data_IF_700792561150
#
_entry.id   IF_700792561150
#
_cell.length_a   1.000
_cell.length_b   1.000
_cell.length_c   1.000
_cell.angle_alpha   90.00
_cell.angle_beta   90.00
_cell.angle_gamma   90.00
#
_symmetry.space_group_name_H-M   'P 1'
#
loop_
_entity.id
_entity.type
_entity.pdbx_description
1 polymer ?
#
# COMPACT_ATOMS: atom_id res chain seq x y z
N UNK A 1 -14.29 27.63 41.98
CA UNK A 1 -13.77 26.11 43.29
C UNK A 1 -12.50 26.15 43.29
N UNK A 2 -12.32 26.43 44.61
CA UNK A 2 -11.09 27.22 45.13
C UNK A 2 -10.40 25.88 45.51
N UNK A 3 -9.55 25.03 44.69
CA UNK A 3 -8.69 24.17 44.84
C UNK A 3 -6.95 24.49 45.62
N UNK A 4 -7.36 25.25 47.25
CA UNK A 4 -6.08 25.74 47.67
C UNK A 4 -5.41 24.79 48.23
N UNK A 5 -5.28 23.45 48.27
CA UNK A 5 -4.47 22.94 48.58
C UNK A 5 -3.15 21.72 47.70
N UNK A 6 -2.98 22.39 46.44
CA UNK A 6 -2.42 21.26 45.60
C UNK A 6 -1.68 22.04 44.33
N UNK A 7 -0.29 22.21 44.63
CA UNK A 7 0.94 23.01 43.79
C UNK A 7 0.44 22.12 42.35
N UNK A 8 -0.13 22.49 41.43
CA UNK A 8 -0.49 21.85 40.05
C UNK A 8 1.23 21.87 39.21
N UNK A 9 1.28 20.93 38.28
CA UNK A 9 2.23 20.91 37.61
C UNK A 9 2.18 22.02 36.10
N UNK A 10 0.98 22.68 35.97
CA UNK A 10 0.85 23.41 35.81
C UNK A 10 0.17 25.27 36.18
N UNK A 11 1.32 25.62 36.06
CA UNK A 11 1.14 27.24 37.06
C UNK A 11 -0.16 27.98 36.48
N UNK A 12 -0.78 27.76 35.32
CA UNK A 12 -1.44 28.13 34.26
C UNK A 12 -2.83 27.30 33.98
N UNK A 13 -3.46 26.90 35.19
CA UNK A 13 -4.25 26.10 35.06
C UNK A 13 -5.52 26.52 34.04
N UNK A 14 -5.54 25.63 32.60
CA UNK A 14 -6.87 25.61 32.02
C UNK A 14 -6.44 26.64 30.69
N UNK A 15 -5.27 26.96 30.70
CA UNK A 15 -4.34 28.27 29.67
C UNK A 15 -3.56 26.76 28.55
N UNK A 16 -4.10 26.90 27.04
CA UNK A 16 -3.09 25.90 26.53
C UNK A 16 -2.03 26.28 26.16
N UNK A 17 -1.07 25.31 26.28
CA UNK A 17 0.49 25.45 26.29
C UNK A 17 0.78 24.28 25.45
N UNK A 18 2.39 24.55 25.33
CA UNK A 18 3.24 23.79 24.45
C UNK A 18 3.32 22.19 25.08
N UNK A 19 2.91 21.32 24.54
CA UNK A 19 3.01 19.85 24.62
C UNK A 19 4.35 19.70 24.76
N UNK A 20 5.48 19.17 26.20
CA UNK A 20 6.92 18.85 26.27
C UNK A 20 7.12 17.83 25.93
N UNK A 21 6.41 16.49 26.11
CA UNK A 21 6.61 15.34 25.99
C UNK A 21 5.34 14.73 25.64
N UNK A 22 5.34 13.65 25.02
CA UNK A 22 3.98 12.66 24.58
C UNK A 22 4.58 11.09 25.66
N UNK A 23 3.85 10.79 25.79
CA UNK A 23 4.35 9.25 26.39
C UNK A 23 3.40 8.00 25.57
N UNK A 24 3.94 7.06 25.81
CA UNK A 24 3.54 5.93 25.07
C UNK A 24 2.19 5.03 26.36
N UNK A 25 1.30 4.66 26.17
CA UNK A 25 0.55 3.87 26.65
C UNK A 25 0.93 2.58 27.28
N UNK A 26 2.09 2.64 27.00
CA UNK A 26 3.06 1.41 27.93
C UNK A 26 3.80 1.58 29.10
N UNK A 27 4.17 2.69 29.13
CA UNK A 27 4.78 3.46 30.08
C UNK A 27 3.95 4.27 31.30
N UNK A 28 2.16 4.48 31.11
CA UNK A 28 1.22 4.43 31.77
C UNK A 28 0.99 4.07 33.29
N UNK A 29 0.68 2.59 33.36
CA UNK A 29 0.93 1.69 34.26
C UNK A 29 2.11 1.97 35.58
N UNK A 30 3.64 2.16 34.88
CA UNK A 30 4.74 1.92 35.32
C UNK A 30 4.63 3.87 36.24
N UNK A 31 3.98 4.84 35.77
CA UNK A 31 3.71 5.94 36.44
C UNK A 31 3.22 6.12 37.79
N UNK A 32 2.25 5.22 37.75
CA UNK A 32 1.46 5.29 38.74
C UNK A 32 1.82 5.02 40.06
N UNK A 33 1.70 5.68 41.47
CA UNK A 33 2.16 5.62 42.44
C UNK A 33 1.24 5.67 43.48
N UNK A 34 1.23 4.62 44.62
CA UNK A 34 1.00 4.92 46.05
C UNK A 34 -0.30 6.56 46.39
N UNK A 35 -0.99 6.51 46.05
CA UNK A 35 -1.56 7.93 46.82
C UNK A 35 -2.85 8.16 46.02
N UNK A 36 -3.73 8.37 46.43
CA UNK A 36 -5.15 9.15 45.53
C UNK A 36 -5.91 9.52 46.77
N UNK A 37 -6.41 10.99 45.84
CA UNK A 37 -7.58 11.99 46.67
C UNK A 37 -8.13 12.65 46.11
N UNK A 38 -9.93 12.51 46.78
CA UNK A 38 -10.98 12.89 45.90
C UNK A 38 -11.24 14.32 46.47
N UNK A 39 -11.65 15.27 45.47
CA UNK A 39 -11.88 16.55 46.23
C UNK A 39 -13.58 16.25 46.48
N UNK A 40 -14.21 16.33 47.81
CA UNK A 40 -15.39 16.67 48.59
C UNK A 40 -16.18 17.21 47.39
N UNK A 41 -17.07 17.06 47.35
CA UNK A 41 -18.52 17.23 46.83
C UNK A 41 -17.93 17.61 44.71
N UNK A 42 -17.13 16.83 44.47
CA UNK A 42 -16.69 16.67 43.17
C UNK A 42 -16.40 15.43 42.50
N UNK A 43 -16.76 15.21 41.26
CA UNK A 43 -16.07 13.75 40.64
C UNK A 43 -14.51 14.21 40.30
N UNK A 44 -14.04 14.70 40.84
CA UNK A 44 -12.60 14.72 40.65
C UNK A 44 -11.67 13.84 41.40
N UNK A 45 -10.72 13.06 41.20
CA UNK A 45 -9.95 12.17 41.37
C UNK A 45 -8.13 13.03 41.02
N UNK A 46 -7.58 12.92 42.35
CA UNK A 46 -6.15 13.18 41.34
C UNK A 46 -5.19 12.08 42.09
N UNK A 47 -4.19 11.58 41.24
CA UNK A 47 -3.41 10.66 41.08
C UNK A 47 -2.29 10.54 41.04
N UNK A 48 -1.23 10.19 42.17
CA UNK A 48 0.25 10.64 42.14
C UNK A 48 0.57 9.38 41.32
N UNK A 49 1.12 10.04 40.64
CA UNK A 49 2.53 9.75 39.85
C UNK A 49 4.17 9.67 39.82
N UNK A 50 5.08 9.52 39.32
CA UNK A 50 6.41 9.31 39.36
C UNK A 50 6.68 11.09 38.74
N UNK A 51 6.20 11.21 37.93
CA UNK A 51 5.97 12.76 37.63
C UNK A 51 5.78 13.69 38.49
N UNK A 52 4.47 14.01 37.90
CA UNK A 52 3.57 14.92 38.72
C UNK A 52 2.32 14.29 38.79
N UNK A 53 1.18 15.16 39.63
CA UNK A 53 -0.07 14.78 40.16
C UNK A 53 -0.88 14.92 39.19
N UNK A 54 -1.29 13.46 38.84
CA UNK A 54 -2.74 13.49 37.42
C UNK A 54 -3.66 13.92 38.31
N UNK A 55 -4.70 15.13 37.61
CA UNK A 55 -6.18 14.96 37.81
C UNK A 55 -7.30 14.39 36.81
N UNK A 56 -8.24 13.63 36.96
CA UNK A 56 -9.02 12.65 36.25
C UNK A 56 -10.33 12.76 36.86
N UNK A 57 -11.55 12.89 36.05
CA UNK A 57 -12.61 13.24 36.35
C UNK A 57 -13.77 13.25 35.67
N UNK A 58 -14.99 13.59 35.97
CA UNK A 58 -16.08 14.40 35.72
C UNK A 58 -16.72 15.77 35.85
N UNK A 59 -16.65 16.75 35.14
CA UNK A 59 -16.74 18.43 35.30
C UNK A 59 -18.39 18.30 35.18
N UNK A 60 -19.67 18.34 35.99
CA UNK A 60 -20.86 18.41 35.76
C UNK A 60 -20.99 19.89 35.10
N UNK A 61 -20.82 19.59 33.11
CA UNK A 61 -20.96 20.38 32.08
C UNK A 61 -22.71 20.89 32.34
N UNK A 62 -23.43 22.39 32.30
CA UNK A 62 -24.22 22.20 31.97
C UNK A 62 -24.14 21.84 30.61
N UNK A 63 -25.47 21.58 30.44
CA UNK A 63 -25.34 21.12 28.78
C UNK A 63 -25.47 22.30 27.70
N UNK A 64 -24.35 23.39 27.77
CA UNK A 64 -23.96 23.60 26.31
C UNK A 64 -23.89 22.81 25.41
N UNK A 65 -25.12 23.15 24.33
CA UNK A 65 -25.07 22.55 22.77
C UNK A 65 -23.85 22.64 21.82
N UNK A 66 -22.61 22.87 22.66
CA UNK A 66 -21.64 22.90 22.10
C UNK A 66 -20.64 21.53 21.23
N UNK A 67 -20.73 21.34 20.17
CA UNK A 67 -20.23 20.20 19.87
C UNK A 67 -18.62 21.07 19.73
N UNK A 68 -17.20 20.84 20.58
CA UNK A 68 -16.40 21.26 20.24
C UNK A 68 -15.85 19.94 18.76
N UNK A 69 -15.73 20.55 17.86
CA UNK A 69 -15.05 20.17 16.27
C UNK A 69 -13.31 20.48 16.77
N UNK A 70 -12.35 19.98 16.93
CA UNK A 70 -11.17 20.23 16.75
C UNK A 70 -10.99 20.07 14.77
N UNK A 71 -12.04 21.25 14.66
CA UNK A 71 -11.39 21.36 12.78
C UNK A 71 -9.94 21.81 12.83
N UNK A 72 -9.16 20.87 12.34
CA UNK A 72 -7.79 21.33 11.56
C UNK A 72 -7.83 21.92 10.33
N UNK A 73 -7.84 22.74 10.56
CA UNK A 73 -7.74 23.84 9.61
C UNK A 73 -6.37 23.69 8.75
N UNK A 74 -4.98 22.73 8.95
CA UNK A 74 -4.15 22.64 8.00
C UNK A 74 -4.89 21.86 7.17
N UNK A 75 -4.27 22.45 5.76
CA UNK A 75 -4.25 21.30 4.64
C UNK A 75 -4.16 19.61 4.64
N UNK A 76 -4.98 19.27 4.38
CA UNK A 76 -5.60 17.53 4.83
C UNK A 76 -3.77 17.52 4.06
N UNK A 77 -3.70 17.77 3.10
CA UNK A 77 -2.71 17.29 2.18
C UNK A 77 -1.27 17.20 3.05
N UNK A 78 -0.86 18.54 4.04
CA UNK A 78 0.02 18.62 4.74
C UNK A 78 0.05 17.56 5.75
N UNK A 79 -0.95 17.98 6.69
CA UNK A 79 -1.23 16.34 7.52
C UNK A 79 -0.94 14.99 7.06
N UNK A 80 -1.59 14.46 6.10
CA UNK A 80 -0.94 13.14 5.29
C UNK A 80 0.20 13.21 5.22
N UNK A 81 0.92 14.10 4.27
CA UNK A 81 1.97 14.23 4.19
C UNK A 81 3.33 14.28 5.22
N UNK A 82 3.44 14.93 6.01
CA UNK A 82 3.84 14.93 7.34
C UNK A 82 3.67 13.15 8.09
N UNK A 83 2.28 12.98 8.05
CA UNK A 83 1.88 11.66 8.41
C UNK A 83 2.84 10.49 8.58
N UNK A 84 2.73 10.23 7.16
CA UNK A 84 3.64 9.51 5.80
C UNK A 84 5.28 9.82 5.89
N UNK A 85 5.61 11.22 5.94
CA UNK A 85 7.04 11.78 6.45
C UNK A 85 7.56 11.33 7.99
N UNK A 86 6.58 11.06 8.85
CA UNK A 86 6.69 10.40 10.17
C UNK A 86 6.96 9.12 10.14
N UNK A 87 6.22 8.43 9.43
CA UNK A 87 5.97 6.71 9.51
C UNK A 87 7.40 6.30 8.72
N UNK A 88 7.80 7.13 7.81
CA UNK A 88 9.06 6.90 6.91
C UNK A 88 10.56 6.53 7.83
N UNK A 89 10.35 5.26 8.00
CA UNK A 89 11.73 4.88 8.78
C UNK A 89 12.98 5.01 7.74
N UNK A 90 13.74 5.88 7.90
CA UNK A 90 14.84 6.43 7.06
C UNK A 90 15.74 5.27 7.15
N UNK A 91 15.85 4.32 5.32
CA UNK A 91 16.47 3.24 5.45
C UNK A 91 18.00 3.89 4.55
N UNK A 92 18.44 3.65 5.54
CA UNK A 92 19.88 3.83 4.60
C UNK A 92 20.42 3.31 3.35
N UNK A 93 19.62 3.36 1.96
CA UNK A 93 19.86 2.37 0.86
C UNK A 93 20.91 2.60 0.15
N UNK A 94 21.49 1.27 0.28
CA UNK A 94 22.97 1.40 -0.37
C UNK A 94 22.77 1.67 -1.98
N UNK A 95 23.79 2.80 -2.53
CA UNK A 95 23.36 3.55 -3.53
C UNK A 95 23.25 2.38 -4.58
N UNK A 96 23.56 1.15 -4.68
CA UNK A 96 23.78 0.04 -5.15
C UNK A 96 22.29 -1.10 -5.34
N UNK A 97 21.69 -0.22 -4.18
CA UNK A 97 20.42 -1.19 -4.16
C UNK A 97 19.61 -1.22 -5.33
N UNK A 98 18.63 -2.35 -5.63
CA UNK A 98 17.65 -2.43 -6.15
C UNK A 98 16.21 -1.27 -6.31
N UNK A 99 16.35 -0.92 -5.12
CA UNK A 99 15.21 0.33 -4.76
C UNK A 99 15.76 1.68 -5.41
N UNK A 100 17.40 1.92 -5.21
CA UNK A 100 17.76 2.74 -6.04
C UNK A 100 17.51 3.08 -7.25
N UNK A 101 18.14 1.86 -8.10
CA UNK A 101 17.48 1.71 -9.41
C UNK A 101 16.41 1.71 -10.36
N UNK A 102 15.53 1.08 -9.06
CA UNK A 102 13.54 1.75 -9.18
C UNK A 102 13.27 2.87 -9.11
N UNK A 103 13.55 3.23 -8.09
CA UNK A 103 13.61 5.31 -7.72
C UNK A 103 14.24 5.81 -9.06
N UNK A 104 15.33 5.59 -9.39
CA UNK A 104 15.68 6.34 -10.77
C UNK A 104 15.02 6.38 -11.89
N UNK A 105 14.26 4.81 -11.95
CA UNK A 105 13.47 4.68 -13.17
C UNK A 105 12.44 5.30 -13.02
N UNK A 106 11.54 4.81 -12.06
CA UNK A 106 10.54 5.58 -12.05
C UNK A 106 10.66 7.47 -12.21
N UNK A 107 11.43 8.31 -11.26
CA UNK A 107 11.63 9.21 -11.94
C UNK A 107 11.52 9.78 -13.17
N UNK A 108 12.39 8.99 -14.11
CA UNK A 108 12.62 9.35 -15.74
C UNK A 108 11.69 8.70 -16.47
N UNK A 109 10.71 7.53 -15.97
CA UNK A 109 10.03 6.90 -17.12
C UNK A 109 8.40 7.29 -16.79
N UNK A 110 8.23 8.15 -15.56
CA UNK A 110 6.84 8.13 -14.81
C UNK A 110 6.29 9.40 -16.29
N UNK A 111 5.15 8.87 -16.84
CA UNK A 111 4.21 9.68 -17.55
C UNK A 111 2.67 10.34 -16.77
N UNK A 112 1.66 10.84 -17.36
CA UNK A 112 0.67 10.80 -17.50
C UNK A 112 -0.12 10.60 -18.57
N UNK A 113 -1.11 9.49 -19.11
CA UNK A 113 -1.95 10.04 -20.32
C UNK A 113 -2.85 10.88 -20.51
N UNK A 114 -3.60 10.74 -21.47
CA UNK A 114 -4.64 12.25 -21.51
C UNK A 114 -5.54 11.92 -20.27
N UNK A 115 -5.92 10.94 -19.71
CA UNK A 115 -7.05 10.75 -19.03
C UNK A 115 -6.43 10.63 -17.67
N UNK A 116 -5.26 11.59 -17.68
CA UNK A 116 -4.43 11.67 -16.27
C UNK A 116 -3.69 10.67 -15.61
N UNK A 117 -4.30 9.69 -15.64
CA UNK A 117 -3.51 8.10 -15.24
C UNK A 117 -1.79 8.01 -15.21
N UNK A 118 -1.13 7.45 -14.23
CA UNK A 118 -0.16 7.30 -14.42
C UNK A 118 1.09 5.87 -15.10
N UNK A 119 1.56 6.24 -15.96
CA UNK A 119 2.30 5.81 -17.67
C UNK A 119 3.60 5.70 -16.52
N UNK A 120 4.11 4.10 -16.71
CA UNK A 120 5.19 3.98 -15.87
C UNK A 120 6.14 3.23 -16.78
N UNK A 121 7.10 2.65 -17.48
CA UNK A 121 7.78 2.08 -17.81
C UNK A 121 7.85 0.67 -16.93
N UNK A 122 7.90 -0.93 -17.20
CA UNK A 122 8.32 -1.77 -16.80
C UNK A 122 9.71 -1.86 -15.71
N UNK A 123 10.02 -1.14 -14.69
CA UNK A 123 11.82 -1.64 -14.38
C UNK A 123 12.74 -2.89 -14.80
N UNK A 124 13.46 -3.04 -15.56
CA UNK A 124 14.33 -4.29 -15.49
C UNK A 124 15.55 -4.05 -14.70
N UNK A 125 15.96 -4.70 -14.07
CA UNK A 125 17.51 -5.39 -13.95
C UNK A 125 18.62 -5.94 -15.19
N UNK A 126 17.84 -6.23 -16.23
CA UNK A 126 18.84 -5.96 -17.54
C UNK A 126 17.96 -6.22 -18.24
N UNK A 127 18.69 -5.84 -19.66
CA UNK A 127 18.57 -5.44 -20.83
C UNK A 127 17.83 -7.21 -21.03
N UNK A 128 16.93 -6.60 -21.66
CA UNK A 128 16.04 -7.59 -22.66
C UNK A 128 16.37 -9.28 -23.55
N UNK A 129 17.84 -8.06 -24.10
CA UNK A 129 18.20 -8.88 -24.92
C UNK A 129 19.37 -10.26 -24.38
N UNK A 130 19.19 -10.15 -22.69
CA UNK A 130 19.35 -11.37 -22.22
C UNK A 130 18.56 -12.96 -22.32
N UNK A 131 17.37 -12.33 -22.72
CA UNK A 131 16.39 -13.66 -22.55
C UNK A 131 16.98 -14.33 -23.79
N UNK A 132 16.92 -14.21 -24.56
CA UNK A 132 17.57 -14.55 -26.04
C UNK A 132 16.36 -15.44 -26.56
N UNK A 133 15.92 -16.31 -27.56
CA UNK A 133 14.88 -17.21 -28.01
C UNK A 133 14.34 -17.54 -27.25
N UNK A 134 12.75 -17.39 -27.76
CA UNK A 134 11.99 -17.36 -26.93
C UNK A 134 10.58 -17.49 -27.72
N UNK A 135 10.48 -17.58 -28.76
CA UNK A 135 9.55 -18.01 -30.05
C UNK A 135 9.06 -19.16 -30.21
N UNK A 136 10.08 -19.98 -30.03
CA UNK A 136 9.57 -21.91 -30.15
C UNK A 136 9.06 -22.21 -28.74
N UNK A 137 9.24 -21.67 -28.12
CA UNK A 137 8.78 -22.30 -26.48
C UNK A 137 7.19 -21.21 -26.39
N UNK A 138 7.19 -20.27 -26.95
CA UNK A 138 5.54 -20.08 -26.95
C UNK A 138 4.92 -20.89 -27.96
N UNK A 139 5.78 -20.80 -29.23
CA UNK A 139 4.93 -21.60 -29.96
C UNK A 139 4.64 -22.86 -29.76
N UNK A 140 5.61 -23.78 -28.75
CA UNK A 140 5.26 -25.11 -28.51
C UNK A 140 3.83 -25.22 -27.71
N UNK A 141 3.46 -23.65 -26.48
CA UNK A 141 2.57 -23.69 -25.64
C UNK A 141 1.26 -23.01 -26.54
N UNK A 142 1.10 -22.22 -27.39
CA UNK A 142 0.09 -22.33 -28.21
C UNK A 142 -0.22 -23.60 -29.06
N UNK A 143 0.71 -24.34 -29.15
CA UNK A 143 0.15 -25.51 -30.29
C UNK A 143 -0.85 -26.40 -29.22
N UNK A 144 -0.27 -26.79 -28.06
CA UNK A 144 -1.00 -27.27 -26.85
C UNK A 144 -2.38 -26.79 -26.42
N UNK A 145 -2.25 -25.67 -26.22
CA UNK A 145 -3.42 -24.53 -25.73
C UNK A 145 -4.56 -25.12 -26.85
N UNK A 146 -4.22 -25.17 -28.21
CA UNK A 146 -4.66 -25.13 -29.50
C UNK A 146 -5.66 -26.37 -29.44
N UNK A 147 -4.62 -27.59 -29.12
CA UNK A 147 -5.09 -29.23 -29.00
C UNK A 147 -6.31 -29.21 -27.55
N UNK A 148 -6.18 -28.71 -26.36
CA UNK A 148 -6.71 -28.39 -25.23
C UNK A 148 -8.41 -27.94 -26.07
N UNK A 149 -8.26 -26.10 -26.75
CA UNK A 149 -9.32 -25.63 -27.24
C UNK A 149 -10.41 -26.63 -28.42
N UNK A 150 -9.47 -27.32 -29.31
CA UNK A 150 -10.29 -27.99 -30.00
C UNK A 150 -10.85 -29.58 -29.40
N UNK A 151 -10.56 -29.72 -28.38
CA UNK A 151 -11.33 -31.30 -27.22
C UNK A 151 -12.35 -30.59 -26.55
N UNK A 152 -12.67 -29.09 -25.84
CA UNK A 152 -13.25 -28.67 -24.98
C UNK A 152 -13.92 -27.69 -25.59
N UNK A 153 -15.31 -27.29 -26.26
CA UNK A 153 -15.62 -26.41 -26.83
C UNK A 153 -16.28 -25.45 -25.88
N UNK A 154 -16.76 -26.25 -24.32
CA UNK A 154 -16.63 -24.92 -23.50
C UNK A 154 -16.12 -24.50 -23.29
N UNK A 155 -14.60 -25.21 -22.71
CA UNK A 155 -13.19 -24.32 -22.51
C UNK A 155 -13.15 -23.25 -23.75
N UNK A 156 -13.37 -23.26 -24.61
CA UNK A 156 -13.11 -22.42 -26.02
C UNK A 156 -13.84 -21.33 -25.67
N UNK A 157 -15.64 -21.20 -25.54
CA UNK A 157 -16.18 -20.14 -25.62
C UNK A 157 -15.69 -19.44 -24.76
N UNK A 158 -15.22 -19.72 -23.30
CA UNK A 158 -15.13 -19.14 -22.41
C UNK A 158 -14.09 -18.15 -22.24
N UNK A 159 -12.46 -18.99 -23.64
CA UNK A 159 -11.20 -18.11 -24.00
C UNK A 159 -11.76 -17.25 -24.68
N UNK A 160 -12.73 -17.42 -25.21
CA UNK A 160 -12.48 -16.69 -26.73
C UNK A 160 -13.68 -15.23 -26.17
N UNK A 161 -14.34 -15.22 -24.89
CA UNK A 161 -15.09 -14.20 -24.72
C UNK A 161 -14.21 -13.24 -23.50
N UNK A 162 -13.11 -14.06 -22.76
CA UNK A 162 -12.20 -13.04 -22.40
C UNK A 162 -10.82 -12.70 -23.46
N UNK A 163 -10.67 -13.00 -24.13
CA UNK A 163 -9.55 -12.82 -25.29
C UNK A 163 -10.54 -10.95 -25.94
N UNK A 164 -11.97 -11.41 -25.98
CA UNK A 164 -12.90 -10.34 -26.51
C UNK A 164 -12.63 -9.13 -25.21
N UNK A 165 -12.80 -9.55 -24.27
CA UNK A 165 -13.15 -8.54 -22.67
C UNK A 165 -11.45 -7.44 -23.07
N UNK A 166 -10.49 -8.65 -23.09
CA UNK A 166 -9.51 -7.80 -23.39
C UNK A 166 -9.61 -6.76 -24.80
N UNK A 167 -10.15 -7.23 -25.51
CA UNK A 167 -10.06 -6.11 -26.69
C UNK A 167 -10.97 -5.04 -26.63
N UNK A 168 -11.84 -5.21 -26.11
CA UNK A 168 -12.64 -4.20 -25.91
C UNK A 168 -12.17 -3.50 -24.50
N UNK A 169 -11.57 -3.28 -23.83
CA UNK A 169 -11.10 -2.92 -22.52
C UNK A 169 -9.75 -1.80 -23.75
N UNK A 170 -9.39 -2.61 -24.52
CA UNK A 170 -7.76 -1.84 -25.04
C UNK A 170 -6.83 -2.51 -24.26
N UNK A 171 -6.87 -3.31 -23.73
CA UNK A 171 -5.76 -4.19 -23.04
C UNK A 171 -5.12 -5.18 -23.87
N UNK A 172 -5.46 -5.29 -25.06
CA UNK A 172 -4.38 -6.11 -26.47
C UNK A 172 -5.11 -5.98 -27.63
N UNK A 173 -4.40 -5.49 -28.34
CA UNK A 173 -4.53 -5.31 -29.88
C UNK A 173 -3.66 -6.52 -30.84
N UNK A 174 -4.35 -6.25 -32.45
CA UNK A 174 -3.40 -7.46 -33.03
C UNK A 174 -1.95 -6.81 -33.72
N UNK A 175 -0.76 -7.52 -33.38
CA UNK A 175 0.62 -6.99 -33.97
C UNK A 175 0.83 -7.27 -35.09
N UNK A 176 1.24 -6.20 -35.76
CA UNK A 176 1.72 -6.46 -37.21
C UNK A 176 2.97 -6.78 -36.96
N UNK A 177 3.29 -7.91 -38.47
CA UNK A 177 4.67 -8.35 -38.69
C UNK A 177 5.74 -7.58 -38.98
N UNK A 178 5.78 -6.16 -38.92
CA UNK A 178 6.69 -5.38 -38.98
C UNK A 178 7.50 -4.30 -37.74
N UNK A 179 6.73 -4.82 -36.23
CA UNK A 179 7.23 -4.45 -34.90
C UNK A 179 8.20 -5.47 -34.53
N UNK A 180 9.23 -5.92 -35.08
CA UNK A 180 10.21 -6.72 -34.93
C UNK A 180 11.09 -7.03 -34.31
N UNK A 181 11.29 -5.42 -33.11
CA UNK A 181 12.85 -5.14 -32.85
C UNK A 181 12.87 -5.65 -31.72
N UNK A 182 12.37 -5.71 -30.18
CA UNK A 182 12.17 -6.50 -29.64
C UNK A 182 11.13 -6.95 -28.47
N UNK A 183 9.85 -7.85 -29.28
CA UNK A 183 8.98 -8.33 -28.35
C UNK A 183 9.54 -9.62 -27.80
N UNK A 184 8.49 -9.88 -26.43
CA UNK A 184 8.13 -11.11 -25.51
C UNK A 184 7.64 -11.38 -25.37
N UNK A 185 7.15 -12.97 -26.08
CA UNK A 185 6.12 -13.38 -26.01
C UNK A 185 5.96 -14.52 -24.64
N UNK A 186 4.91 -13.72 -23.94
CA UNK A 186 4.32 -14.54 -22.81
C UNK A 186 3.58 -15.58 -22.99
N UNK A 187 3.70 -17.03 -22.69
CA UNK A 187 3.58 -18.01 -22.77
C UNK A 187 1.50 -17.38 -21.58
N UNK A 188 0.34 -18.02 -22.16
CA UNK A 188 -0.72 -17.70 -21.46
C UNK A 188 -1.55 -19.16 -21.51
N UNK A 189 -2.80 -19.16 -20.25
CA UNK A 189 -3.47 -20.29 -20.03
C UNK A 189 -4.31 -20.27 -19.78
N UNK A 190 -5.42 -20.80 -19.74
CA UNK A 190 -6.32 -20.62 -18.97
C UNK A 190 -6.54 -21.81 -17.59
N UNK A 191 -7.24 -21.21 -16.75
CA UNK A 191 -7.49 -21.77 -15.48
C UNK A 191 -8.93 -21.59 -14.95
N UNK A 192 -9.68 -22.94 -15.64
CA UNK A 192 -10.91 -23.23 -14.76
C UNK A 192 -11.11 -24.31 -14.16
N UNK A 193 -12.07 -23.82 -12.94
CA UNK A 193 -12.09 -24.46 -11.75
C UNK A 193 -13.93 -24.81 -11.73
N UNK A 194 -14.79 -25.82 -12.24
CA UNK A 194 -16.19 -26.14 -12.66
C UNK A 194 -16.36 -26.69 -10.71
N UNK A 195 -15.70 -26.90 -10.39
CA UNK A 195 -15.88 -28.16 -8.86
C UNK A 195 -16.15 -26.53 -8.22
N UNK A 196 -16.09 -25.43 -8.01
CA UNK A 196 -16.40 -23.91 -7.15
C UNK A 196 -17.34 -23.58 -8.31
N UNK A 197 -18.58 -22.92 -7.05
CA UNK A 197 -19.90 -22.28 -7.93
C UNK A 197 -18.99 -20.88 -8.88
N UNK A 198 -18.41 -20.15 -8.01
CA UNK A 198 -17.89 -19.10 -7.92
C UNK A 198 -16.79 -19.11 -9.04
N UNK A 199 -15.78 -19.87 -9.49
CA UNK A 199 -14.55 -19.94 -10.35
C UNK A 199 -14.80 -19.11 -11.50
N UNK A 200 -14.89 -18.06 -11.93
CA UNK A 200 -14.65 -17.05 -13.00
C UNK A 200 -13.39 -18.16 -13.80
N UNK A 201 -13.88 -18.08 -15.13
CA UNK A 201 -12.71 -18.41 -15.91
C UNK A 201 -11.55 -17.37 -16.07
N UNK A 202 -10.57 -17.90 -16.16
CA UNK A 202 -9.69 -16.89 -16.09
C UNK A 202 -8.31 -16.89 -17.13
N UNK A 203 -7.30 -16.02 -17.79
CA UNK A 203 -6.37 -15.90 -18.55
C UNK A 203 -5.14 -16.17 -17.73
N UNK A 204 -4.22 -16.70 -17.63
CA UNK A 204 -2.95 -16.20 -16.72
C UNK A 204 -1.91 -16.48 -17.73
N UNK A 205 -0.88 -15.25 -17.18
CA UNK A 205 0.42 -14.95 -18.45
C UNK A 205 1.41 -15.93 -17.55
N UNK A 206 2.63 -16.81 -18.31
CA UNK A 206 3.78 -17.30 -17.30
C UNK A 206 4.87 -16.67 -18.27
N UNK A 207 5.03 -15.30 -17.37
CA UNK A 207 6.84 -14.22 -16.98
C UNK A 207 7.83 -15.39 -16.36
N UNK A 208 7.27 -16.43 -16.03
CA UNK A 208 8.69 -17.33 -15.39
C UNK A 208 9.03 -18.14 -16.21
N UNK A 209 8.68 -18.51 -17.45
CA UNK A 209 8.80 -19.66 -18.03
C UNK A 209 10.40 -19.55 -18.79
N UNK A 210 11.58 -20.47 -18.47
CA UNK A 210 13.13 -19.54 -18.81
C UNK A 210 12.76 -19.76 -20.52
N UNK A 211 13.51 -18.67 -20.93
CA UNK A 211 13.92 -18.94 -22.39
C UNK A 211 15.03 -20.26 -22.67
N UNK A 212 15.85 -19.89 -23.78
CA UNK A 212 16.96 -20.17 -24.24
C UNK A 212 18.00 -20.28 -23.53
N UNK A 213 18.33 -19.36 -22.82
CA UNK A 213 19.02 -18.47 -21.85
C UNK A 213 19.14 -19.28 -20.91
N UNK A 214 18.12 -19.40 -20.39
CA UNK A 214 18.05 -19.73 -18.84
C UNK A 214 17.16 -18.36 -18.23
N UNK A 215 16.79 -17.72 -18.86
CA UNK A 215 16.26 -16.67 -18.00
C UNK A 215 14.97 -16.68 -18.68
N UNK A 216 14.20 -15.50 -17.25
CA UNK A 216 12.61 -15.07 -17.77
C UNK A 216 12.69 -13.92 -17.69
N UNK A 217 11.12 -14.03 -17.85
CA UNK A 217 10.89 -11.90 -17.55
C UNK A 217 10.86 -11.31 -15.84
N UNK A 218 10.47 -12.46 -15.22
CA UNK A 218 10.33 -12.37 -14.34
C UNK A 218 11.89 -12.00 -13.41
N UNK A 219 12.77 -13.18 -14.14
CA UNK A 219 13.96 -13.23 -13.26
C UNK A 219 14.58 -11.14 -13.76
N UNK A 220 14.23 -10.82 -15.00
CA UNK A 220 14.91 -9.53 -15.22
C UNK A 220 14.25 -8.49 -14.48
N UNK A 221 13.05 -8.61 -13.65
CA UNK A 221 12.06 -7.55 -13.56
C UNK A 221 12.74 -7.17 -12.30
N UNK A 222 12.39 -6.00 -11.77
CA UNK A 222 13.11 -5.23 -10.30
C UNK A 222 11.64 -5.76 -9.77
N UNK A 223 12.07 -6.28 -8.52
CA UNK A 223 11.24 -6.77 -7.26
C UNK A 223 10.95 -4.76 -6.74
N UNK A 224 9.29 -4.65 -6.79
CA UNK A 224 8.75 -3.84 -5.87
C UNK A 224 8.52 -3.86 -4.29
#
# INVERSE_FOLDING_TARGET
MHIIFVNLADGNLNVPERIQMLLGAEVFYELLIPGQFRVENSCLIFQNTLLVLCCSGCVACEKENRVHCVFSTNDLHYSIRKFWEFEAVETELNKNSEAVICKGHFQKNRSRDESGRYTIKMPLKEDPSCLGEYKEIALKRLNSLWKRLKRDPVYLTFYKAVLKEYEDLSHMNEVSDQESQVAYCMPHRGVYRPEKATTKFRTVFNASSPTTKGKSLNSIQCNG
#
